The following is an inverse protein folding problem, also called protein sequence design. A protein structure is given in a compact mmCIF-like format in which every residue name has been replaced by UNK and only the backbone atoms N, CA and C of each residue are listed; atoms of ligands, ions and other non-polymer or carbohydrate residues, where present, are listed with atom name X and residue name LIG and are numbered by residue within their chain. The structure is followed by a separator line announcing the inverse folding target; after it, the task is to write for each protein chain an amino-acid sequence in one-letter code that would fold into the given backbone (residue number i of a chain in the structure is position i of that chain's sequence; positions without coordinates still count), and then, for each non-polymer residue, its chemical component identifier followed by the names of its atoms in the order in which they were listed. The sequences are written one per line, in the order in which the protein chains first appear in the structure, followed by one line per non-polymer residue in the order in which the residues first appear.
data_IF_852275031741
#
_entry.id   IF_852275031741
#
_cell.length_a   1.000
_cell.length_b   1.000
_cell.length_c   1.000
_cell.angle_alpha   90.00
_cell.angle_beta   90.00
_cell.angle_gamma   90.00
#
_symmetry.space_group_name_H-M   'P 1'
#
loop_
_entity.id
_entity.type
_entity.pdbx_description
1 polymer ?
#
# COMPACT_ATOMS: atom_id res chain seq x y z
N UNK A 1 -14.46 -20.80 12.18
CA UNK A 1 -13.95 -19.74 11.55
C UNK A 1 -13.65 -18.43 12.44
N UNK A 2 -12.14 -18.04 12.81
CA UNK A 2 -12.12 -17.15 13.55
C UNK A 2 -12.35 -16.31 13.02
N UNK A 3 -12.98 -15.02 13.32
CA UNK A 3 -13.19 -13.55 13.08
C UNK A 3 -12.58 -12.55 12.72
N UNK A 4 -11.36 -12.90 11.55
CA UNK A 4 -10.25 -12.03 11.19
C UNK A 4 -10.93 -10.08 11.34
N UNK A 5 -10.50 -9.47 12.39
CA UNK A 5 -10.32 -8.35 12.90
C UNK A 5 -10.41 -7.25 11.32
N UNK A 6 -11.56 -6.47 10.98
CA UNK A 6 -11.24 -6.01 9.97
C UNK A 6 -11.26 -4.39 10.42
N UNK A 7 -10.51 -4.13 9.24
CA UNK A 7 -9.41 -2.07 9.66
C UNK A 7 -9.72 -1.61 8.31
N UNK A 8 -11.11 -0.71 8.07
CA UNK A 8 -11.01 0.30 7.50
C UNK A 8 -10.94 1.82 7.98
N UNK A 9 -10.26 2.68 7.28
CA UNK A 9 -10.07 4.51 7.60
C UNK A 9 -11.02 4.97 7.64
N UNK A 10 -11.28 5.69 8.78
CA UNK A 10 -12.64 6.31 9.28
C UNK A 10 -12.94 7.57 8.65
N UNK A 11 -11.77 7.80 8.08
CA UNK A 11 -11.53 9.10 6.72
C UNK A 11 -11.21 8.99 5.48
N UNK A 12 -11.03 9.10 4.64
CA UNK A 12 -10.83 8.87 2.98
C UNK A 12 -9.47 8.96 2.83
N UNK A 13 -9.12 10.24 3.77
CA UNK A 13 -7.25 10.30 3.65
C UNK A 13 -6.40 10.13 4.54
N UNK A 14 -5.29 10.04 4.79
CA UNK A 14 -4.31 10.01 6.53
C UNK A 14 -3.08 10.08 5.36
N UNK A 15 -2.33 10.89 6.31
CA UNK A 15 -1.29 10.51 6.36
C UNK A 15 -0.10 11.21 7.51
N UNK A 16 1.36 10.68 7.40
CA UNK A 16 1.61 10.86 8.98
C UNK A 16 3.07 10.59 8.93
N UNK A 17 3.91 10.64 9.81
CA UNK A 17 4.98 10.35 10.30
C UNK A 17 5.02 9.85 12.17
N UNK A 18 5.84 8.69 12.44
CA UNK A 18 5.99 7.91 13.80
C UNK A 18 4.67 7.23 14.03
N UNK A 19 3.36 7.07 13.77
CA UNK A 19 2.61 6.86 13.95
C UNK A 19 2.76 4.59 14.15
N UNK A 20 3.82 4.56 13.97
CA UNK A 20 4.33 3.01 14.18
C UNK A 20 3.79 2.28 15.32
N UNK A 21 4.35 2.83 16.35
CA UNK A 21 4.54 2.43 17.95
C UNK A 21 3.61 2.06 18.28
N UNK A 22 2.52 2.97 17.97
CA UNK A 22 0.99 2.64 19.16
C UNK A 22 -0.16 1.76 17.94
N UNK A 23 -0.19 2.08 16.76
CA UNK A 23 -0.63 1.28 15.83
C UNK A 23 -0.25 -0.19 15.85
N UNK A 24 1.02 -0.04 16.04
CA UNK A 24 1.57 -1.48 15.31
C UNK A 24 1.83 -2.63 17.31
N UNK A 25 1.62 -1.89 18.07
CA UNK A 25 1.12 -1.81 19.26
C UNK A 25 -0.04 -2.95 19.61
N UNK A 26 -1.26 -1.91 18.79
CA UNK A 26 -2.57 -2.34 18.69
C UNK A 26 -2.96 -3.84 18.14
N UNK A 27 -1.93 -4.00 17.12
CA UNK A 27 -2.34 -5.02 16.05
C UNK A 27 -0.70 -6.15 16.55
N UNK A 28 -0.46 -6.18 17.34
CA UNK A 28 0.90 -7.05 17.83
C UNK A 28 0.39 -8.48 17.53
N UNK A 29 0.24 -9.57 17.04
CA UNK A 29 0.37 -11.17 16.50
C UNK A 29 -0.83 -11.44 16.69
N UNK A 30 -1.96 -10.34 15.93
CA UNK A 30 -3.44 -10.43 15.45
C UNK A 30 -3.29 -9.77 13.79
N UNK A 31 -3.49 -10.96 13.33
CA UNK A 31 -4.04 -11.04 11.62
C UNK A 31 -4.85 -9.80 11.67
N UNK A 32 -5.04 -8.81 10.84
CA UNK A 32 -6.27 -8.12 10.73
C UNK A 32 -6.29 -7.85 8.85
N UNK A 33 -7.55 -7.53 8.84
CA UNK A 33 -7.87 -7.76 7.23
C UNK A 33 -7.94 -5.95 6.78
N UNK A 34 -7.28 -5.39 6.34
CA UNK A 34 -6.92 -4.28 5.69
C UNK A 34 -7.71 -4.07 4.80
N UNK A 35 -8.63 -3.08 4.90
CA UNK A 35 -9.71 -2.73 3.63
C UNK A 35 -9.36 -1.55 2.50
N UNK A 36 -8.54 -0.76 3.72
CA UNK A 36 -8.16 0.72 3.23
C UNK A 36 -7.00 0.17 2.46
N UNK A 37 -6.41 1.08 0.84
CA UNK A 37 -5.58 1.37 0.83
C UNK A 37 -4.68 1.71 1.35
N UNK A 38 -3.09 1.32 1.33
CA UNK A 38 -1.73 1.79 2.48
C UNK A 38 -0.19 1.37 1.58
N UNK A 39 0.27 2.96 1.32
CA UNK A 39 1.48 2.97 1.62
C UNK A 39 2.57 3.13 2.28
N UNK A 40 3.34 2.77 2.72
CA UNK A 40 4.44 2.64 3.61
C UNK A 40 5.45 2.86 3.64
N UNK A 41 6.65 3.68 3.93
CA UNK A 41 8.02 3.54 3.82
C UNK A 41 8.54 3.46 5.04
N UNK A 42 9.72 2.55 5.42
CA UNK A 42 10.56 2.45 6.74
C UNK A 42 11.87 3.11 6.27
N UNK A 43 11.54 4.36 7.47
CA UNK A 43 12.70 5.32 7.40
C UNK A 43 14.18 5.24 8.11
N UNK A 44 13.73 4.04 9.35
CA UNK A 44 14.58 3.48 9.51
C UNK A 44 13.81 2.62 10.86
N UNK A 45 14.97 1.69 11.25
CA UNK A 45 14.68 0.60 12.27
C UNK A 45 14.40 -0.99 11.01
N UNK A 46 13.74 -2.08 11.87
CA UNK A 46 13.62 -3.19 11.44
C UNK A 46 11.99 -3.69 11.86
N UNK A 47 10.91 -4.53 11.27
CA UNK A 47 9.96 -4.86 11.55
C UNK A 47 9.76 -6.54 10.86
N UNK A 48 8.86 -7.19 11.66
CA UNK A 48 9.13 -8.54 10.91
C UNK A 48 7.35 -8.39 10.74
N UNK A 49 6.82 -8.84 9.40
CA UNK A 49 5.18 -8.77 9.12
C UNK A 49 4.87 -10.08 8.27
N UNK A 50 3.95 -10.67 8.60
CA UNK A 50 3.16 -11.23 7.71
C UNK A 50 2.35 -10.43 6.76
N UNK A 51 2.63 -10.82 5.82
CA UNK A 51 1.34 -10.02 4.73
C UNK A 51 0.44 -11.07 3.67
N UNK A 52 -0.61 -11.23 3.67
CA UNK A 52 -1.24 -12.73 3.10
C UNK A 52 -0.67 -13.59 2.91
N UNK A 53 -0.35 -14.36 4.13
CA UNK A 53 0.51 -15.29 4.65
C UNK A 53 1.72 -15.48 4.45
N UNK A 54 2.39 -14.51 3.61
CA UNK A 54 3.62 -14.66 3.73
C UNK A 54 4.76 -13.76 3.98
N UNK A 55 5.91 -14.48 5.19
CA UNK A 55 6.37 -13.81 6.02
C UNK A 55 7.14 -12.72 5.12
N UNK A 56 7.59 -11.37 6.05
CA UNK A 56 8.35 -10.69 5.68
C UNK A 56 9.50 -10.10 6.54
N UNK A 57 10.39 -9.22 5.77
CA UNK A 57 11.16 -8.73 7.11
C UNK A 57 11.40 -7.57 6.13
N UNK A 58 11.36 -6.29 7.19
CA UNK A 58 11.27 -4.70 6.87
C UNK A 58 12.38 -4.08 7.27
N UNK A 59 13.01 -3.57 6.16
CA UNK A 59 14.23 -2.78 6.58
C UNK A 59 14.24 -1.08 6.55
N UNK A 60 15.00 -0.47 6.24
CA UNK A 60 15.35 0.75 6.10
C UNK A 60 15.17 1.02 4.46
N UNK A 61 14.60 2.21 3.98
CA UNK A 61 14.34 2.32 2.63
C UNK A 61 13.31 1.21 2.20
N UNK A 62 12.64 0.21 2.75
CA UNK A 62 11.43 -0.35 2.20
C UNK A 62 10.58 -0.11 1.97
N UNK A 63 9.87 0.19 0.85
CA UNK A 63 8.29 0.76 0.57
C UNK A 63 7.52 -0.68 0.42
N UNK A 64 5.96 -0.44 1.13
CA UNK A 64 5.58 -1.52 1.37
C UNK A 64 4.07 -1.20 0.99
N UNK A 65 3.56 -1.37 -0.55
CA UNK A 65 2.17 -1.17 -1.12
C UNK A 65 1.25 -2.37 -0.47
N UNK A 66 0.38 -1.67 0.07
CA UNK A 66 -1.18 -2.89 0.68
C UNK A 66 -2.12 -2.56 -0.06
N UNK A 67 -2.82 -3.13 -0.89
CA UNK A 67 -3.94 -2.99 -1.78
C UNK A 67 -5.05 -3.31 -0.88
N UNK A 68 -6.04 -3.01 -1.17
CA UNK A 68 -7.25 -2.68 -0.47
C UNK A 68 -7.55 -4.46 -0.59
N UNK A 69 -8.16 -5.01 0.91
CA UNK A 69 -8.34 -6.28 1.48
C UNK A 69 -6.88 -7.35 1.84
N UNK A 70 -5.97 -6.66 1.97
CA UNK A 70 -4.56 -7.51 2.48
C UNK A 70 -4.72 -8.12 3.57
N UNK A 71 -4.46 -9.04 4.33
CA UNK A 71 -4.43 -9.79 5.47
C UNK A 71 -3.16 -9.42 6.31
N UNK A 72 -2.81 -8.29 6.95
CA UNK A 72 -1.37 -8.05 7.48
C UNK A 72 -1.63 -8.68 9.04
N UNK A 73 -0.44 -9.06 9.30
CA UNK A 73 -0.03 -9.29 10.89
C UNK A 73 1.48 -8.57 11.37
N UNK A 74 1.47 -8.14 12.52
CA UNK A 74 2.63 -7.28 12.97
C UNK A 74 3.44 -8.47 14.02
N UNK A 75 4.38 -8.76 13.77
CA UNK A 75 5.20 -9.51 14.76
C UNK A 75 6.35 -8.90 15.33
N UNK A 76 6.87 -8.42 15.22
CA UNK A 76 7.96 -7.39 16.14
C UNK A 76 8.31 -6.43 15.39
N UNK A 77 9.16 -5.32 16.13
CA UNK A 77 9.61 -4.02 15.53
C UNK A 77 10.75 -3.49 16.10
N UNK A 78 11.89 -2.93 15.38
CA UNK A 78 12.38 -2.36 16.72
C UNK A 78 12.35 -0.71 17.51
N UNK A 79 13.20 -0.96 18.03
CA UNK A 79 12.80 0.23 19.19
C UNK A 79 12.48 1.68 18.51
N UNK A 80 13.32 1.68 17.52
CA UNK A 80 13.51 2.82 16.90
C UNK A 80 13.04 2.96 15.31
N UNK A 81 12.09 2.28 15.15
CA UNK A 81 10.80 2.13 14.25
C UNK A 81 10.58 3.94 13.44
N UNK A 82 11.09 3.77 12.44
CA UNK A 82 10.24 5.15 12.28
C UNK A 82 9.99 5.12 10.68
N UNK A 83 8.64 5.18 10.26
CA UNK A 83 7.79 4.70 9.33
C UNK A 83 7.04 6.15 8.61
N UNK A 84 6.99 6.67 7.38
CA UNK A 84 6.24 7.47 6.88
C UNK A 84 4.93 6.65 6.21
N UNK A 85 3.70 7.10 6.07
CA UNK A 85 2.62 6.13 6.06
C UNK A 85 1.48 7.26 5.17
N UNK A 86 0.66 6.56 4.30
CA UNK A 86 0.06 7.30 3.23
C UNK A 86 -1.35 5.92 3.39
N UNK A 87 -2.69 6.64 3.73
CA UNK A 87 -3.61 5.51 3.72
C UNK A 87 -5.01 6.49 2.99
N UNK A 88 -5.44 5.27 2.48
CA UNK A 88 -6.91 6.03 1.23
C UNK A 88 -8.03 4.76 1.93
N UNK A 89 -9.34 5.26 2.13
CA UNK A 89 -10.43 4.37 2.26
C UNK A 89 -11.09 3.77 1.31
N UNK A 90 -11.35 2.53 1.60
CA UNK A 90 -12.32 1.47 0.70
C UNK A 90 -13.11 2.40 0.07
N UNK A 91 -14.04 3.09 0.63
CA UNK A 91 -14.83 4.06 0.21
C UNK A 91 -14.18 5.26 -0.72
N UNK A 92 -13.02 5.60 -0.59
CA UNK A 92 -12.56 6.41 -1.11
C UNK A 92 -12.49 6.18 -2.38
N UNK A 93 -11.28 5.23 -2.28
CA UNK A 93 -10.77 4.25 -3.37
C UNK A 93 -11.70 3.68 -4.73
N UNK A 94 -13.06 3.02 -4.26
CA UNK A 94 -14.02 2.84 -5.42
C UNK A 94 -14.78 3.99 -5.32
N UNK A 95 -14.60 5.06 -5.02
CA UNK A 95 -15.50 6.32 -5.98
C UNK A 95 -15.09 7.18 -7.09
N UNK A 96 -13.60 7.14 -6.77
CA UNK A 96 -12.82 7.05 -8.13
C UNK A 96 -12.01 6.79 -8.84
N UNK A 97 -12.95 5.29 -9.35
CA UNK A 97 -13.08 4.34 -10.20
C UNK A 97 -11.42 3.76 -10.47
N UNK A 98 -10.50 3.76 -9.70
CA UNK A 98 -8.83 3.55 -10.02
C UNK A 98 -8.44 2.60 -10.14
N UNK A 99 -9.30 1.25 -9.74
CA UNK A 99 -9.00 0.00 -10.06
C UNK A 99 -8.88 -0.32 -11.14
N UNK A 100 -9.39 0.62 -12.20
CA UNK A 100 -9.17 0.28 -13.61
C UNK A 100 -7.92 0.45 -14.17
N UNK A 101 -7.82 1.51 -13.46
CA UNK A 101 -6.33 2.05 -13.95
C UNK A 101 -4.97 1.35 -13.24
N UNK A 102 -5.06 0.52 -12.60
CA UNK A 102 -4.21 -0.11 -11.45
C UNK A 102 -4.20 -1.40 -11.30
N UNK A 103 -4.98 -1.93 -12.22
CA UNK A 103 -5.40 -3.46 -12.56
C UNK A 103 -4.28 -4.39 -12.64
N UNK A 104 -3.47 -3.87 -13.98
CA UNK A 104 -2.29 -4.62 -14.30
C UNK A 104 -1.14 -4.29 -12.86
N UNK A 105 -1.23 -4.00 -11.68
CA UNK A 105 0.02 -3.56 -11.03
C UNK A 105 -0.49 -4.27 -10.00
N UNK A 106 -1.87 -4.52 -9.71
CA UNK A 106 -2.44 -5.47 -7.86
C UNK A 106 -1.51 -7.05 -8.55
N UNK A 107 -1.62 -7.58 -9.28
CA UNK A 107 -1.20 -8.87 -9.13
C UNK A 107 0.62 -8.98 -8.66
N UNK A 108 1.51 -7.97 -9.61
CA UNK A 108 2.34 -7.69 -8.99
C UNK A 108 3.20 -7.61 -7.63
N UNK A 109 1.80 -6.62 -7.26
CA UNK A 109 1.99 -5.74 -5.97
C UNK A 109 1.62 -7.12 -4.91
N UNK A 110 0.22 -7.90 -4.93
CA UNK A 110 0.12 -9.07 -4.44
C UNK A 110 1.47 -10.20 -3.76
N UNK A 111 2.00 -10.26 -5.16
CA UNK A 111 3.02 -11.37 -5.01
C UNK A 111 4.49 -10.35 -4.24
N UNK A 112 4.72 -9.24 -4.70
CA UNK A 112 5.87 -8.54 -3.68
C UNK A 112 5.31 -7.34 -3.36
N UNK A 113 4.61 -7.25 -2.17
CA UNK A 113 4.23 -5.93 -1.51
C UNK A 113 5.20 -5.44 -1.06
N UNK A 114 6.61 -5.71 -1.14
CA UNK A 114 7.37 -4.73 -0.21
C UNK A 114 8.58 -4.44 -1.49
N UNK A 115 9.20 -3.64 -1.45
CA UNK A 115 9.90 -2.97 -2.94
C UNK A 115 11.22 -2.43 -1.98
N UNK A 116 12.48 -3.00 -2.16
CA UNK A 116 13.56 -2.12 -1.62
C UNK A 116 14.14 -0.89 -2.29
N UNK A 117 14.27 0.09 -2.14
CA UNK A 117 14.35 1.40 -2.35
C UNK A 117 15.92 1.96 -2.58
N UNK A 118 15.98 2.27 -3.75
CA UNK A 118 17.57 2.72 -3.80
C UNK A 118 17.88 4.43 -3.30
N UNK A 119 18.73 4.39 -2.55
CA UNK A 119 18.88 5.53 -1.65
C UNK A 119 17.92 7.30 -1.94
N UNK A 120 18.23 6.94 -4.09
CA UNK A 120 17.53 7.96 -5.11
C UNK A 120 16.41 8.44 -4.39
N UNK A 121 15.34 6.51 -4.93
CA UNK A 121 14.19 6.72 -5.14
C UNK A 121 13.61 6.67 -3.57
N UNK A 122 13.95 6.06 -2.65
CA UNK A 122 13.92 6.89 -1.08
C UNK A 122 13.66 8.47 -0.59
N UNK A 123 14.85 9.09 -1.28
CA UNK A 123 14.75 10.40 -0.99
C UNK A 123 13.67 10.98 -1.59
N UNK A 124 13.38 10.38 -3.04
CA UNK A 124 12.14 10.84 -3.66
C UNK A 124 10.66 10.76 -3.06
N UNK A 125 10.43 9.55 -2.74
CA UNK A 125 9.44 9.09 -1.56
C UNK A 125 9.51 9.90 -0.85
N UNK A 126 10.16 9.99 0.22
CA UNK A 126 10.16 10.70 1.43
C UNK A 126 9.67 12.26 1.06
N UNK A 127 10.38 12.51 0.03
CA UNK A 127 9.69 14.15 -0.40
C UNK A 127 8.34 14.18 -0.48
N UNK A 128 7.63 13.16 -1.22
CA UNK A 128 6.44 12.90 -1.48
C UNK A 128 5.38 12.81 -0.10
N UNK A 129 5.80 12.27 0.85
CA UNK A 129 5.67 12.16 1.82
C UNK A 129 5.44 13.09 2.89
N UNK A 130 6.57 13.50 3.10
CA UNK A 130 6.56 15.37 4.03
C UNK A 130 6.02 16.20 2.92
N UNK A 131 5.66 16.58 1.47
CA UNK A 131 4.74 17.31 1.11
C UNK A 131 3.22 17.21 1.04
N UNK A 132 3.08 15.91 1.46
CA UNK A 132 1.82 15.10 2.06
C UNK A 132 1.25 15.76 3.05
N UNK A 133 2.15 15.39 3.89
CA UNK A 133 1.88 15.62 5.28
C UNK A 133 2.09 17.64 5.49
N UNK A 134 2.47 18.06 5.20
CA UNK A 134 2.67 19.73 4.83
C UNK A 134 1.20 20.06 4.37
N UNK A 135 0.75 19.70 3.34
CA UNK A 135 -0.32 20.02 2.50
C UNK A 135 -1.67 19.79 3.27
N UNK A 136 -1.72 18.20 3.87
CA UNK A 136 -2.86 18.18 5.01
C UNK A 136 -3.02 18.96 6.17
N UNK A 137 -1.78 19.28 6.76
CA UNK A 137 -1.82 20.26 7.79
C UNK A 137 -2.28 21.58 7.36
N UNK A 138 -1.90 22.07 6.59
CA UNK A 138 -2.13 23.58 5.87
C UNK A 138 -3.39 23.62 4.79
N UNK A 139 -3.99 22.99 4.18
CA UNK A 139 -4.63 22.64 3.12
C UNK A 139 -6.25 22.31 3.33
N UNK A 140 -6.50 21.61 4.46
CA UNK A 140 -7.95 20.68 4.64
C UNK A 140 -7.66 19.82 3.59
N UNK A 141 -6.64 19.19 3.47
CA UNK A 141 -6.57 18.19 1.67
C UNK A 141 -7.50 17.39 2.07
N UNK A 142 -7.88 16.43 3.46
CA UNK A 142 -9.02 15.49 3.63
C UNK A 142 -10.11 16.02 3.01
N UNK A 143 -10.61 16.93 3.03
CA UNK A 143 -11.72 17.31 2.30
C UNK A 143 -12.24 17.92 1.05
N UNK A 144 -10.73 18.29 0.48
CA UNK A 144 -10.95 18.29 -1.11
C UNK A 144 -10.36 16.78 -1.90
N UNK A 145 -11.41 16.23 -2.05
CA UNK A 145 -11.41 15.12 -3.07
C UNK A 145 -10.33 14.89 -4.63
N UNK A 146 -10.26 16.42 -5.00
CA UNK A 146 -9.31 16.31 -5.79
C UNK A 146 -7.91 16.17 -5.75
N UNK A 147 -7.61 17.22 -4.67
CA UNK A 147 -6.13 17.11 -4.36
C UNK A 147 -6.48 15.48 -3.75
N UNK A 148 -7.05 15.05 -2.32
CA UNK A 148 -6.89 13.71 -2.28
C UNK A 148 -6.70 12.47 -3.28
N UNK A 149 -7.35 12.34 -4.67
CA UNK A 149 -7.29 11.75 -5.84
C UNK A 149 -5.90 12.34 -6.17
N UNK A 150 -5.24 13.12 -6.52
CA UNK A 150 -4.23 13.73 -6.78
C UNK A 150 -2.49 12.88 -5.85
N UNK A 151 -2.82 13.11 -4.96
CA UNK A 151 -2.16 12.38 -4.06
C UNK A 151 -1.74 11.07 -4.25
N UNK A 152 -2.96 9.94 -4.31
CA UNK A 152 -3.33 8.94 -4.29
C UNK A 152 -2.55 8.30 -6.07
N UNK A 153 -3.03 9.33 -6.62
CA UNK A 153 -2.06 8.99 -8.50
C UNK A 153 -1.00 8.99 -7.80
N UNK A 154 -0.59 10.11 -7.05
CA UNK A 154 1.56 10.30 -6.97
C UNK A 154 1.95 9.10 -6.47
N UNK A 155 1.50 8.62 -5.41
CA UNK A 155 1.84 7.30 -4.61
C UNK A 155 1.77 6.06 -5.80
N UNK A 156 0.64 5.80 -6.28
CA UNK A 156 0.55 4.90 -7.45
C UNK A 156 1.38 4.63 -8.53
N UNK A 157 1.77 5.94 -9.49
CA UNK A 157 2.65 6.14 -10.37
C UNK A 157 3.91 6.23 -9.82
N UNK A 158 4.46 6.48 -8.51
CA UNK A 158 5.40 6.19 -8.10
C UNK A 158 5.85 5.06 -7.90
N UNK A 159 5.18 4.13 -7.17
CA UNK A 159 5.28 2.65 -7.15
C UNK A 159 5.29 2.24 -8.13
N UNK A 160 4.25 2.40 -9.59
CA UNK A 160 4.09 1.59 -10.59
C UNK A 160 5.55 1.32 -11.15
N UNK A 161 6.57 2.85 -11.49
CA UNK A 161 7.77 3.41 -12.16
C UNK A 161 8.93 2.05 -11.28
N UNK A 162 8.81 1.84 -9.85
CA UNK A 162 9.43 1.56 -9.36
C UNK A 162 9.41 -0.12 -9.26
N UNK A 163 8.18 -0.66 -9.32
CA UNK A 163 7.87 -2.15 -9.68
C UNK A 163 8.23 -2.09 -11.10
N UNK A 164 7.94 -1.44 -12.38
CA UNK A 164 8.75 -1.58 -13.58
C UNK A 164 10.22 -1.41 -13.49
N UNK A 165 11.11 -0.78 -12.67
CA UNK A 165 12.83 -0.82 -13.04
C UNK A 165 13.01 -2.25 -12.17
N UNK A 166 12.36 -2.67 -10.71
CA UNK A 166 13.15 -3.74 -10.50
C UNK A 166 12.41 -5.03 -11.20
N UNK A 167 11.58 -5.32 -11.29
CA UNK A 167 10.29 -6.93 -11.92
C UNK A 167 11.09 -7.12 -13.83
N UNK A 168 11.81 -6.35 -14.05
CA UNK A 168 11.84 -6.33 -15.91
C UNK A 168 10.62 -6.59 -16.74
N UNK A 169 10.05 -5.48 -15.40
CA UNK A 169 8.11 -6.02 -15.79
C UNK A 169 7.96 -6.14 -17.36
N UNK A 170 8.50 -5.88 -18.08
CA UNK A 170 8.18 -6.02 -19.61
C UNK A 170 8.12 -7.62 -20.19
N UNK A 171 9.36 -8.55 -19.27
CA UNK A 171 9.27 -9.30 -19.75
C UNK A 171 8.40 -10.54 -19.08
N UNK A 172 7.65 -9.82 -17.96
CA UNK A 172 6.80 -10.83 -17.20
C UNK A 172 5.81 -10.54 -17.55
N UNK A 173 4.98 -9.12 -18.40
CA UNK A 173 3.93 -9.14 -18.60
C UNK A 173 3.42 -10.34 -19.81
N UNK A 174 4.19 -11.10 -20.50
CA UNK A 174 4.27 -11.58 -21.41
C UNK A 174 4.22 -13.00 -20.80
N UNK A 175 4.41 -13.46 -19.44
CA UNK A 175 3.98 -14.91 -18.91
C UNK A 175 3.01 -15.68 -19.27
N UNK A 176 2.34 -16.30 -19.49
CA UNK A 176 1.16 -17.22 -19.86
C UNK A 176 0.43 -17.25 -18.42
N UNK A 177 1.15 -17.35 -17.28
CA UNK A 177 0.88 -17.06 -15.83
C UNK A 177 -0.14 -15.71 -15.51
N UNK A 178 0.59 -14.43 -16.21
CA UNK A 178 0.00 -13.13 -16.22
C UNK A 178 -1.21 -13.14 -16.93
N UNK A 179 -1.34 -14.05 -18.36
CA UNK A 179 -2.33 -13.63 -19.17
C UNK A 179 -3.86 -14.49 -18.58
N UNK A 180 -3.38 -16.03 -17.86
CA UNK A 180 -4.35 -16.72 -17.17
C UNK A 180 -4.77 -15.99 -16.12
N UNK A 181 -4.26 -15.32 -15.08
CA UNK A 181 -4.79 -14.44 -14.07
C UNK A 181 -5.64 -13.24 -14.78
N UNK A 182 -4.98 -12.36 -15.77
CA UNK A 182 -5.98 -11.34 -16.42
C UNK A 182 -7.24 -12.11 -17.07
N UNK A 183 -7.13 -13.24 -17.47
CA UNK A 183 -8.59 -13.54 -17.95
C UNK A 183 -9.56 -13.95 -16.78
N UNK A 184 -8.94 -14.62 -15.50
CA UNK A 184 -9.48 -15.33 -14.69
C UNK A 184 -10.02 -13.92 -13.41
N UNK A 185 -9.55 -12.74 -14.03
CA UNK A 185 -9.82 -11.30 -12.65
C UNK A 185 -10.74 -10.50 -14.03
N UNK A 186 -10.93 -11.03 -15.33
CA UNK A 186 -12.25 -10.56 -16.51
C UNK A 186 -12.97 -11.73 -16.31
N UNK A 187 -13.58 -12.39 -16.38
CA UNK A 187 -13.90 -13.70 -15.88
C UNK A 187 -15.15 -13.58 -14.40
N UNK A 188 -14.15 -13.41 -13.49
CA UNK A 188 -14.54 -13.01 -12.17
C UNK A 188 -15.53 -11.58 -11.78
N UNK A 189 -14.75 -10.58 -12.58
CA UNK A 189 -15.83 -9.65 -12.88
C UNK A 189 -16.58 -9.37 -13.81
N UNK A 190 -16.99 -10.02 -14.66
CA UNK A 190 -18.48 -10.37 -15.39
C UNK A 190 -19.05 -11.20 -14.63
N UNK A 191 -18.87 -11.76 -13.73
CA UNK A 191 -19.38 -12.88 -13.07
C UNK A 191 -20.35 -12.22 -12.02
N UNK A 192 -19.57 -11.18 -11.29
CA UNK A 192 -19.76 -10.38 -9.93
C UNK A 192 -20.74 -9.18 -9.79
N UNK A 193 -20.59 -8.81 -11.30
CA UNK A 193 -21.90 -7.78 -11.77
C UNK A 193 -22.74 -7.72 -12.17
N UNK A 194 -23.61 -8.26 -10.94
CA UNK A 194 -25.34 -8.42 -10.96
C UNK A 194 -25.89 -6.95 -10.11
#
# INVERSE_FOLDING_TARGET
ESDISKYDLPVDYIVGEGFAKDLLKSYKNFPCKIESGLFILCIKGTMQVTINSNAHHISENDLITLPPNCILEVHTFSSDIQIYYAGFSSHFIESINLMKATQHLLPVIMENPIVALSPLQACSYKMFYESSILSYASFRTRENKEIVKAVLTMFIQGATEIYKLQNNWYLSSQSRKYEIYQEFLQLAMKHYTV
#
